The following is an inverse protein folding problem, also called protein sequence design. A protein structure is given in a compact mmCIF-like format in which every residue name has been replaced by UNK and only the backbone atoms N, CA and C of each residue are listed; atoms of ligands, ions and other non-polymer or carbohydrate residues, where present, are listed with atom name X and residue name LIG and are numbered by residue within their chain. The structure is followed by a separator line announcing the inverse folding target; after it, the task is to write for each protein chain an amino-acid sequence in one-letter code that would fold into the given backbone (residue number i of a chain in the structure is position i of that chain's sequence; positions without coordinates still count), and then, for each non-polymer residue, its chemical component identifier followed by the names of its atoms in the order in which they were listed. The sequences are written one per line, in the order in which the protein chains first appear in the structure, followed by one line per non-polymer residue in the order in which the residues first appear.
data_IF_448537314737
#
_entry.id   IF_448537314737
#
_cell.length_a   1.000
_cell.length_b   1.000
_cell.length_c   1.000
_cell.angle_alpha   90.00
_cell.angle_beta   90.00
_cell.angle_gamma   90.00
#
_symmetry.space_group_name_H-M   'P 1'
#
loop_
_entity.id
_entity.type
_entity.pdbx_description
1 polymer ?
#
# COMPACT_ATOMS: atom_id res chain seq x y z
N UNK A 1 -19.51 16.17 -6.28
CA UNK A 1 -18.65 15.55 -6.01
C UNK A 1 -18.65 13.96 -6.27
N UNK A 2 -17.65 13.45 -5.97
CA UNK A 2 -17.59 11.75 -6.58
C UNK A 2 -18.14 10.63 -5.12
N UNK A 3 -18.96 9.84 -5.58
CA UNK A 3 -20.05 9.02 -5.17
C UNK A 3 -19.02 7.71 -5.21
N UNK A 4 -18.24 7.33 -5.53
CA UNK A 4 -16.94 6.47 -5.67
C UNK A 4 -15.62 7.00 -4.71
N UNK A 5 -14.90 5.99 -3.92
CA UNK A 5 -13.27 6.78 -3.91
C UNK A 5 -12.83 5.34 -3.93
N UNK A 6 -11.88 5.45 -4.88
CA UNK A 6 -10.77 4.33 -5.27
C UNK A 6 -9.43 4.64 -3.89
N UNK A 7 -9.15 4.09 -2.93
CA UNK A 7 -8.33 4.77 -1.69
C UNK A 7 -7.06 3.38 -2.13
N UNK A 8 -5.58 3.81 -2.43
CA UNK A 8 -4.30 2.75 -2.47
C UNK A 8 -3.54 2.88 -1.05
N UNK A 9 -3.69 2.06 -0.22
CA UNK A 9 -2.94 2.05 0.83
C UNK A 9 -1.87 1.24 1.41
N UNK A 10 -0.52 1.97 1.03
CA UNK A 10 0.89 1.46 1.11
C UNK A 10 1.59 0.84 2.68
N UNK A 11 1.41 -0.45 2.71
CA UNK A 11 1.67 -0.95 4.10
C UNK A 11 2.91 -0.28 4.63
N UNK A 12 3.56 -1.05 6.06
CA UNK A 12 4.92 -0.93 6.57
C UNK A 12 5.10 0.02 7.27
N UNK A 13 4.07 1.38 7.35
CA UNK A 13 4.21 2.93 8.08
C UNK A 13 2.85 3.26 8.66
N UNK A 14 2.83 4.29 9.57
CA UNK A 14 1.89 5.30 9.56
C UNK A 14 1.36 6.01 7.98
N UNK A 15 0.70 6.50 8.21
CA UNK A 15 0.03 7.16 6.72
C UNK A 15 -0.79 7.66 7.22
N UNK A 16 -1.24 8.91 6.59
CA UNK A 16 -2.19 10.26 6.36
C UNK A 16 -2.49 11.16 5.19
N UNK A 17 -3.96 10.95 4.70
CA UNK A 17 -3.75 11.98 3.48
C UNK A 17 -5.21 12.56 4.34
N UNK A 18 -5.46 14.01 3.34
CA UNK A 18 -6.69 14.80 3.55
C UNK A 18 -7.47 14.92 1.67
N UNK A 19 -8.44 14.78 1.87
CA UNK A 19 -9.38 15.10 0.67
C UNK A 19 -9.80 15.89 0.58
N UNK A 20 -9.37 16.81 0.52
CA UNK A 20 -10.12 18.81 0.67
C UNK A 20 -11.42 18.50 -0.42
N UNK A 21 -12.40 19.29 -0.76
CA UNK A 21 -13.63 19.26 -1.20
C UNK A 21 -14.34 20.30 -1.44
N UNK A 22 -14.90 20.94 -2.02
CA UNK A 22 -15.87 22.71 -2.12
C UNK A 22 -16.40 21.90 -2.90
N UNK A 23 -17.66 23.34 -3.73
CA UNK A 23 -19.02 23.30 -4.51
C UNK A 23 -18.00 23.29 -5.92
N UNK A 24 -16.73 23.28 -5.97
CA UNK A 24 -16.22 24.10 -7.07
C UNK A 24 -17.05 24.94 -8.20
N UNK A 25 -18.19 25.64 -7.85
CA UNK A 25 -18.10 27.37 -8.49
C UNK A 25 -18.06 28.44 -7.22
N UNK A 26 -18.14 29.00 -7.31
CA UNK A 26 -18.09 30.93 -6.47
C UNK A 26 -16.77 30.82 -5.43
N UNK A 27 -16.60 31.16 -4.68
CA UNK A 27 -15.41 31.77 -3.55
C UNK A 27 -16.17 31.52 -2.14
N UNK A 28 -17.07 30.82 -1.93
CA UNK A 28 -17.70 30.20 -0.12
C UNK A 28 -16.45 29.54 0.74
N UNK A 29 -15.74 28.75 -0.29
CA UNK A 29 -14.40 28.45 0.23
C UNK A 29 -13.66 28.74 1.08
N UNK A 30 -13.57 30.52 0.53
CA UNK A 30 -12.86 31.68 1.06
C UNK A 30 -13.50 32.34 2.84
N UNK A 31 -14.86 31.67 2.97
CA UNK A 31 -15.65 31.49 3.83
C UNK A 31 -15.23 30.56 4.98
N UNK A 32 -14.86 29.88 4.52
CA UNK A 32 -14.84 28.59 5.16
C UNK A 32 -15.70 27.24 4.76
N UNK A 33 -16.75 27.06 3.95
CA UNK A 33 -17.47 26.50 2.90
C UNK A 33 -16.63 25.30 2.57
N UNK A 34 -16.10 24.63 3.22
CA UNK A 34 -15.39 23.08 2.24
C UNK A 34 -15.90 21.92 3.26
N UNK A 35 -15.58 20.63 2.93
CA UNK A 35 -15.89 20.01 3.06
C UNK A 35 -14.33 18.86 3.19
N UNK A 36 -14.09 18.30 4.26
CA UNK A 36 -12.76 17.48 3.88
C UNK A 36 -12.80 16.47 4.81
N UNK A 37 -12.30 15.30 4.07
CA UNK A 37 -12.18 13.79 4.35
C UNK A 37 -10.70 13.03 4.84
N UNK A 38 -10.62 13.01 6.12
CA UNK A 38 -9.29 12.61 6.98
C UNK A 38 -9.12 11.09 6.77
N UNK A 39 -7.94 10.63 6.15
CA UNK A 39 -7.32 9.61 5.59
C UNK A 39 -6.33 9.02 6.55
N UNK A 40 -6.53 8.29 7.94
CA UNK A 40 -5.45 7.94 8.77
C UNK A 40 -5.52 6.70 8.50
N UNK A 41 -3.94 5.75 8.32
CA UNK A 41 -3.87 4.71 8.63
C UNK A 41 -2.54 4.70 9.55
N UNK A 42 -2.84 3.68 10.69
CA UNK A 42 -1.68 3.86 11.68
C UNK A 42 -1.55 1.89 11.59
N UNK A 43 -0.06 1.96 11.38
CA UNK A 43 0.52 0.34 11.06
C UNK A 43 0.78 -0.43 12.53
N UNK A 44 0.31 -1.25 12.26
CA UNK A 44 1.41 -2.12 13.77
C UNK A 44 0.75 -3.84 13.27
N UNK A 45 1.88 -4.39 13.00
CA UNK A 45 2.32 -6.26 12.50
C UNK A 45 1.60 -6.88 14.20
N UNK A 46 1.65 -6.00 15.15
CA UNK A 46 1.23 -7.16 16.24
C UNK A 46 -0.16 -6.34 17.52
N UNK A 47 0.06 -5.00 17.42
CA UNK A 47 -0.94 -5.08 18.01
C UNK A 47 -2.39 -4.58 17.54
N UNK A 48 -2.10 -4.79 16.02
CA UNK A 48 -3.56 -4.29 15.94
C UNK A 48 -2.89 -2.95 14.58
N UNK A 49 -3.76 -3.05 13.03
CA UNK A 49 -3.75 -1.77 12.23
C UNK A 49 -5.00 -1.61 11.96
N UNK A 50 -5.21 -0.51 11.75
CA UNK A 50 -6.40 0.66 11.73
C UNK A 50 -6.19 1.70 10.65
N UNK A 51 -7.30 1.38 9.19
CA UNK A 51 -7.61 2.94 8.78
C UNK A 51 -8.80 3.42 9.26
N UNK A 52 -8.70 4.76 9.61
CA UNK A 52 -9.99 5.63 10.10
C UNK A 52 -9.99 6.65 8.81
N UNK A 53 -11.48 6.87 7.96
CA UNK A 53 -11.85 7.93 7.21
C UNK A 53 -12.46 8.40 7.96
N UNK A 54 -12.41 9.97 8.10
CA UNK A 54 -12.76 10.62 9.39
C UNK A 54 -13.73 12.20 8.46
N UNK A 55 -15.22 12.45 7.71
CA UNK A 55 -15.25 13.47 7.25
C UNK A 55 -15.15 14.92 8.15
N UNK A 56 -14.72 15.79 7.71
CA UNK A 56 -14.88 16.99 8.99
C UNK A 56 -15.21 18.73 7.93
N UNK A 57 -16.35 19.13 8.29
CA UNK A 57 -16.48 20.53 7.76
C UNK A 57 -18.03 20.97 7.16
N UNK A 58 -17.95 21.38 6.45
CA UNK A 58 -19.73 21.95 6.17
C UNK A 58 -20.19 21.24 4.67
N UNK A 59 -21.12 20.72 5.14
CA UNK A 59 -22.02 19.74 4.13
C UNK A 59 -22.54 20.72 2.97
N UNK A 60 -22.87 20.54 1.52
CA UNK A 60 -23.13 21.79 0.79
C UNK A 60 -23.82 20.26 -0.17
N UNK A 61 -24.61 21.13 -1.13
CA UNK A 61 -25.46 20.59 -2.17
C UNK A 61 -24.73 19.47 -3.13
N UNK A 62 -23.54 19.28 -3.35
CA UNK A 62 -23.06 19.05 -4.25
C UNK A 62 -22.20 17.42 -3.84
N UNK A 63 -22.33 17.77 -2.13
CA UNK A 63 -21.97 16.21 -1.66
C UNK A 63 -22.89 15.35 -1.79
N UNK A 64 -22.49 13.92 -1.87
CA UNK A 64 -23.67 12.63 -2.26
C UNK A 64 -24.18 12.48 -1.14
N UNK A 65 -25.08 12.47 -0.61
CA UNK A 65 -25.88 11.51 0.20
C UNK A 65 -24.89 10.42 1.34
N UNK A 66 -24.68 9.65 0.18
CA UNK A 66 -23.86 8.34 0.67
C UNK A 66 -22.49 7.75 -0.47
N UNK A 67 -21.31 7.66 -0.03
CA UNK A 67 -20.38 6.99 -1.12
C UNK A 67 -20.00 5.69 -0.56
N UNK A 68 -19.37 5.38 -1.98
CA UNK A 68 -18.77 3.54 -2.08
C UNK A 68 -17.25 4.08 -1.35
N UNK A 69 -16.59 3.02 -0.68
CA UNK A 69 -15.06 3.25 -0.66
C UNK A 69 -14.39 1.53 -1.09
N UNK A 70 -13.87 1.63 -1.78
CA UNK A 70 -13.12 0.92 -2.49
C UNK A 70 -11.93 0.63 -1.78
N UNK A 71 -11.09 -0.13 -0.88
CA UNK A 71 -9.69 0.05 -0.36
C UNK A 71 -8.81 -0.82 -0.72
N UNK A 72 -7.83 -1.03 -0.85
CA UNK A 72 -6.54 -1.49 -1.51
C UNK A 72 -5.16 -1.44 -0.56
N UNK A 73 -4.89 -2.17 0.33
CA UNK A 73 -3.91 -2.39 0.88
C UNK A 73 -2.65 -3.43 0.17
N UNK A 74 -2.13 -2.58 0.19
CA UNK A 74 -0.60 -2.77 -0.78
C UNK A 74 0.44 -3.37 -0.02
N UNK A 75 1.02 -4.48 -0.58
CA UNK A 75 2.30 -5.06 0.10
C UNK A 75 1.58 -5.47 1.30
N UNK A 76 0.83 -6.45 1.88
CA UNK A 76 0.06 -6.99 3.13
C UNK A 76 -0.12 -7.89 2.34
N UNK A 77 0.09 -9.64 3.37
CA UNK A 77 -0.38 -10.52 3.26
C UNK A 77 -1.96 -10.70 3.46
N UNK A 78 -2.79 -11.61 2.81
CA UNK A 78 -4.05 -11.77 2.84
C UNK A 78 -4.30 -12.08 4.35
N UNK A 79 -5.47 -11.25 4.90
CA UNK A 79 -6.69 -11.30 6.03
C UNK A 79 -7.64 -11.81 5.88
N UNK A 80 -7.95 -12.39 6.99
CA UNK A 80 -9.55 -12.06 7.15
C UNK A 80 -9.70 -11.84 8.62
N UNK A 81 -8.75 -11.02 8.98
CA UNK A 81 -9.31 -10.60 10.65
C UNK A 81 -9.59 -8.92 10.29
N UNK A 82 -11.00 -8.73 10.15
CA UNK A 82 -11.43 -7.31 9.32
C UNK A 82 -12.54 -7.21 10.29
N UNK A 83 -12.73 -5.93 10.92
CA UNK A 83 -14.36 -5.12 11.62
C UNK A 83 -13.67 -3.94 10.83
N UNK A 84 -15.62 -3.56 10.66
CA UNK A 84 -15.80 -1.99 10.10
C UNK A 84 -16.75 -1.22 11.61
N UNK A 85 -15.63 -0.44 12.34
CA UNK A 85 -16.60 0.27 13.45
C UNK A 85 -16.86 1.07 12.34
N UNK A 86 -18.55 1.11 12.31
CA UNK A 86 -19.75 2.16 11.65
C UNK A 86 -20.67 1.68 11.17
N UNK A 87 -20.79 0.54 11.51
CA UNK A 87 -22.28 -0.08 11.47
C UNK A 87 -22.74 -0.44 9.72
N UNK A 88 -21.45 0.01 9.29
CA UNK A 88 -21.09 -0.53 8.05
C UNK A 88 -20.53 -1.84 7.63
N UNK A 89 -20.51 -2.49 6.72
CA UNK A 89 -20.20 -4.00 6.54
C UNK A 89 -18.78 -4.02 5.36
N UNK A 90 -17.63 -5.18 5.18
CA UNK A 90 -17.11 -4.79 3.91
C UNK A 90 -18.05 -6.18 3.03
N UNK A 91 -18.66 -5.99 2.57
CA UNK A 91 -19.43 -6.45 1.28
C UNK A 91 -18.75 -7.35 0.01
N UNK A 92 -17.42 -7.11 -0.07
CA UNK A 92 -16.42 -7.56 -1.51
C UNK A 92 -15.18 -7.34 -0.41
N UNK A 93 -14.53 -9.02 -0.57
CA UNK A 93 -12.62 -8.98 0.00
C UNK A 93 -12.23 -10.00 -0.84
N UNK A 94 -11.59 -9.67 -2.09
CA UNK A 94 -10.63 -10.45 -2.53
C UNK A 94 -9.24 -10.39 -2.10
N UNK A 95 -8.45 -10.94 -2.95
CA UNK A 95 -6.75 -10.89 -3.04
C UNK A 95 -5.82 -10.85 -4.19
N UNK A 96 -5.19 -10.23 -4.87
CA UNK A 96 -4.41 -10.30 -5.79
C UNK A 96 -3.48 -10.84 -5.39
N UNK A 97 -2.71 -12.15 -5.68
CA UNK A 97 -1.63 -12.31 -4.95
C UNK A 97 -0.32 -12.20 -6.04
N UNK A 98 -1.02 -11.62 -7.53
CA UNK A 98 0.16 -11.15 -8.58
C UNK A 98 0.69 -9.89 -8.21
N UNK A 99 0.04 -9.26 -7.19
CA UNK A 99 0.37 -8.09 -7.02
C UNK A 99 0.38 -7.30 -5.35
N UNK A 100 0.25 -8.54 -4.37
CA UNK A 100 -0.09 -8.53 -3.33
C UNK A 100 -0.55 -7.64 -2.34
N UNK A 101 -2.20 -7.31 -3.11
CA UNK A 101 -3.39 -6.13 -2.53
C UNK A 101 -4.36 -6.97 -2.25
N UNK A 102 -4.42 -6.50 -0.80
CA UNK A 102 -5.86 -7.27 -0.65
C UNK A 102 -6.85 -6.14 -0.94
N UNK A 103 -7.87 -6.09 -1.93
CA UNK A 103 -8.89 -5.63 -1.54
C UNK A 103 -10.38 -5.41 -1.05
N UNK A 104 -11.10 -4.18 -0.36
CA UNK A 104 -12.09 -4.35 0.58
C UNK A 104 -13.04 -3.21 -0.45
N UNK A 105 -14.23 -3.88 -0.30
CA UNK A 105 -15.42 -3.13 -0.88
C UNK A 105 -16.30 -2.82 0.41
N UNK A 106 -16.02 -1.62 0.83
CA UNK A 106 -17.30 -1.14 2.16
C UNK A 106 -18.88 -0.43 1.62
N UNK A 107 -19.34 -1.40 2.40
CA UNK A 107 -20.91 -0.56 2.20
C UNK A 107 -21.01 0.58 2.42
N UNK A 108 -22.14 1.04 1.52
CA UNK A 108 -22.51 2.30 0.77
C UNK A 108 -22.80 3.36 2.01
N UNK A 109 -21.78 3.81 2.45
CA UNK A 109 -21.58 4.70 3.58
C UNK A 109 -22.13 6.25 3.93
N UNK A 110 -23.07 6.52 4.42
CA UNK A 110 -23.35 8.23 4.80
C UNK A 110 -22.22 9.22 4.57
N UNK A 111 -22.09 10.36 4.04
CA UNK A 111 -20.38 11.21 3.46
C UNK A 111 -19.94 11.37 5.33
N UNK A 112 -21.30 12.11 6.03
CA UNK A 112 -20.68 12.70 7.18
C UNK A 112 -20.67 11.83 8.33
N UNK A 113 -20.44 10.34 7.59
CA UNK A 113 -20.14 9.23 9.30
C UNK A 113 -18.54 8.90 9.20
N UNK A 114 -17.70 8.50 10.24
CA UNK A 114 -16.55 8.55 10.51
C UNK A 114 -16.62 6.72 10.26
N UNK A 115 -15.89 6.01 9.08
CA UNK A 115 -15.37 5.23 8.97
C UNK A 115 -14.32 4.46 9.66
N UNK A 116 -14.38 3.03 10.28
CA UNK A 116 -12.59 2.63 11.18
C UNK A 116 -12.81 1.22 10.55
N UNK A 117 -12.09 0.92 9.93
CA UNK A 117 -11.51 -0.85 9.21
C UNK A 117 -10.45 -1.23 10.22
N UNK A 118 -10.63 -2.23 10.55
CA UNK A 118 -9.49 -2.94 12.33
C UNK A 118 -9.22 -4.10 11.81
N UNK A 119 -7.70 -3.79 11.66
CA UNK A 119 -7.29 -5.94 11.82
C UNK A 119 -6.68 -5.90 13.17
N UNK A 120 -6.89 -6.82 14.32
CA UNK A 120 -6.83 -6.62 15.35
C UNK A 120 -5.19 -7.26 15.53
N UNK A 121 -5.12 -8.05 15.10
CA UNK A 121 -3.99 -8.93 15.21
C UNK A 121 -2.94 -8.29 14.08
N UNK A 122 -3.33 -7.34 13.49
CA UNK A 122 -2.06 -6.48 12.68
C UNK A 122 -2.28 -6.95 10.94
N UNK A 123 -1.54 -6.29 10.35
CA UNK A 123 -1.44 -6.39 8.62
C UNK A 123 0.28 -7.32 8.79
N UNK A 124 0.28 -8.17 7.97
CA UNK A 124 1.59 -9.05 8.18
C UNK A 124 2.59 -8.14 6.22
N UNK A 125 3.42 -7.92 5.91
CA UNK A 125 3.78 -7.32 4.54
C UNK A 125 4.37 -9.07 4.46
N UNK A 126 4.06 -8.99 2.79
CA UNK A 126 4.86 -9.74 2.33
C UNK A 126 6.38 -9.49 2.04
N UNK A 127 6.96 -10.76 1.92
CA UNK A 127 8.19 -10.93 1.73
C UNK A 127 8.41 -10.19 0.83
N UNK A 128 9.65 -9.54 0.29
CA UNK A 128 10.34 -9.17 -1.08
C UNK A 128 10.55 -10.57 -1.79
N UNK A 129 9.89 -10.88 -2.88
CA UNK A 129 10.78 -11.88 -3.47
C UNK A 129 12.31 -11.99 -4.66
N UNK A 130 13.09 -11.61 -3.65
CA UNK A 130 14.04 -10.91 -3.92
C UNK A 130 15.14 -12.58 -4.67
N UNK A 131 15.04 -13.76 -4.43
CA UNK A 131 15.34 -14.71 -5.66
C UNK A 131 14.91 -14.73 -6.83
N UNK A 132 13.49 -14.22 -6.82
CA UNK A 132 12.95 -14.54 -7.91
C UNK A 132 12.76 -13.55 -8.60
N UNK A 133 12.61 -12.23 -8.47
CA UNK A 133 12.79 -10.95 -9.31
C UNK A 133 14.13 -10.84 -9.47
N UNK A 134 15.54 -11.08 -8.75
CA UNK A 134 17.02 -11.61 -9.63
C UNK A 134 17.20 -12.50 -10.29
N UNK A 135 16.57 -13.46 -9.92
CA UNK A 135 16.86 -14.71 -11.24
C UNK A 135 16.19 -13.89 -12.73
N UNK A 136 14.85 -13.64 -12.61
CA UNK A 136 14.35 -12.95 -14.05
C UNK A 136 15.20 -11.30 -14.60
N UNK A 137 15.77 -11.15 -13.38
CA UNK A 137 16.61 -9.59 -14.13
C UNK A 137 18.28 -10.34 -14.25
N UNK A 138 18.34 -11.07 -14.11
CA UNK A 138 19.69 -11.83 -14.47
C UNK A 138 20.04 -12.73 -15.63
N UNK A 139 18.22 -13.40 -15.96
CA UNK A 139 18.11 -14.23 -17.00
C UNK A 139 18.18 -13.27 -18.37
N UNK A 140 17.39 -11.92 -18.30
CA UNK A 140 17.21 -10.94 -19.08
C UNK A 140 18.41 -10.27 -19.52
N UNK A 141 19.67 -10.09 -18.62
CA UNK A 141 20.90 -9.48 -18.62
C UNK A 141 21.70 -10.15 -19.83
N UNK A 142 22.25 -9.59 -20.46
CA UNK A 142 23.43 -9.62 -21.65
C UNK A 142 24.73 -9.73 -20.69
N UNK A 143 25.40 -10.54 -20.08
CA UNK A 143 25.76 -10.80 -19.09
C UNK A 143 26.87 -12.17 -19.44
N UNK A 144 27.36 -12.75 -19.10
CA UNK A 144 28.50 -13.83 -18.67
C UNK A 144 27.47 -14.81 -18.22
N UNK A 145 26.92 -16.52 -18.46
CA UNK A 145 26.04 -16.98 -17.92
C UNK A 145 27.01 -17.64 -16.36
N UNK A 146 28.00 -17.68 -16.66
CA UNK A 146 29.21 -17.75 -15.06
C UNK A 146 29.10 -16.56 -14.48
N UNK A 147 28.67 -15.51 -14.82
CA UNK A 147 28.66 -14.55 -13.74
C UNK A 147 27.02 -14.44 -13.00
N UNK A 148 26.01 -14.48 -13.78
CA UNK A 148 24.60 -15.21 -13.46
C UNK A 148 24.78 -16.14 -12.42
N UNK A 149 25.18 -17.05 -12.55
CA UNK A 149 25.64 -17.92 -11.78
C UNK A 149 25.80 -17.67 -10.46
N UNK A 150 27.28 -16.94 -10.12
CA UNK A 150 27.72 -16.48 -9.03
C UNK A 150 27.14 -16.05 -8.35
N UNK A 151 26.51 -15.06 -9.27
CA UNK A 151 25.21 -13.44 -8.51
C UNK A 151 24.29 -14.39 -7.54
N UNK A 152 23.60 -15.46 -8.71
CA UNK A 152 22.15 -15.74 -7.82
C UNK A 152 22.99 -16.75 -6.63
N UNK A 153 24.01 -17.66 -6.85
CA UNK A 153 24.71 -18.35 -5.95
C UNK A 153 24.80 -17.51 -4.94
N UNK A 154 25.38 -16.28 -4.78
CA UNK A 154 25.77 -15.42 -3.21
C UNK A 154 24.38 -15.12 -3.00
N UNK A 155 23.27 -14.50 -3.83
CA UNK A 155 22.03 -14.25 -3.11
C UNK A 155 21.38 -15.27 -2.53
N UNK A 156 21.51 -16.56 -3.29
CA UNK A 156 20.49 -17.65 -2.43
C UNK A 156 21.45 -17.83 -1.09
N UNK A 157 22.38 -17.86 -0.98
CA UNK A 157 22.94 -18.67 0.35
C UNK A 157 23.22 -17.88 1.56
N UNK A 158 23.11 -16.57 1.12
CA UNK A 158 22.83 -15.53 1.86
C UNK A 158 21.78 -14.76 2.58
N UNK A 159 21.79 -14.75 4.71
CA UNK A 159 20.99 -14.71 5.00
C UNK A 159 20.24 -12.97 5.06
N UNK A 160 22.09 -12.06 5.12
CA UNK A 160 21.64 -11.09 4.90
C UNK A 160 22.11 -10.00 4.09
N UNK A 161 21.33 -9.17 3.79
CA UNK A 161 21.18 -8.43 1.96
C UNK A 161 22.87 -7.56 2.54
N UNK A 162 23.06 -7.07 3.76
CA UNK A 162 24.59 -6.41 3.78
C UNK A 162 25.34 -7.47 2.93
N UNK A 163 25.89 -8.39 3.68
CA UNK A 163 26.31 -9.66 3.31
C UNK A 163 26.48 -9.84 1.65
N UNK A 164 25.59 -10.08 1.31
CA UNK A 164 25.34 -9.96 -0.51
C UNK A 164 25.94 -8.92 -0.84
N UNK A 165 25.64 -7.69 -0.71
CA UNK A 165 26.03 -6.64 -1.05
C UNK A 165 27.62 -6.21 -0.84
N UNK A 166 27.87 -6.94 0.13
CA UNK A 166 29.67 -6.76 0.37
C UNK A 166 29.86 -7.60 -0.76
N UNK A 167 29.55 -8.85 -1.26
CA UNK A 167 30.13 -9.72 -2.16
C UNK A 167 30.19 -9.11 -3.61
N UNK A 168 29.17 -8.68 -3.81
CA UNK A 168 28.52 -8.13 -5.60
C UNK A 168 29.57 -7.11 -5.50
N UNK A 169 29.70 -6.28 -4.54
CA UNK A 169 30.90 -5.36 -4.94
C UNK A 169 32.28 -5.89 -5.29
N UNK A 170 32.54 -6.99 -4.61
CA UNK A 170 33.85 -7.52 -4.49
C UNK A 170 34.36 -8.52 -6.02
N UNK A 171 33.20 -8.52 -6.52
CA UNK A 171 33.13 -9.62 -7.75
C UNK A 171 33.12 -8.69 -8.91
N UNK A 172 33.37 -7.41 -9.29
CA UNK A 172 33.96 -6.19 -9.88
C UNK A 172 32.68 -6.47 -11.25
N UNK A 173 31.35 -6.48 -11.04
CA UNK A 173 30.96 -6.56 -12.13
C UNK A 173 30.25 -4.85 -12.45
N UNK A 174 29.97 -4.80 -14.06
CA UNK A 174 29.65 -4.05 -14.09
C UNK A 174 28.46 -3.36 -13.25
N UNK A 175 28.78 -1.90 -13.94
CA UNK A 175 28.32 -0.93 -12.80
C UNK A 175 26.72 -1.31 -13.08
N UNK A 176 25.93 -1.17 -14.18
CA UNK A 176 24.51 -0.97 -14.59
C UNK A 176 23.98 -2.61 -13.91
N UNK A 177 24.79 -3.76 -14.09
CA UNK A 177 24.00 -5.03 -13.42
C UNK A 177 24.30 -5.26 -11.54
N UNK A 178 25.01 -4.37 -11.05
CA UNK A 178 25.12 -4.38 -9.62
C UNK A 178 24.05 -3.21 -9.43
N UNK A 179 23.95 -1.81 -9.63
CA UNK A 179 22.56 -1.25 -9.43
C UNK A 179 21.39 -1.88 -9.41
N UNK A 180 21.22 -2.43 -10.90
CA UNK A 180 20.20 -3.29 -10.97
C UNK A 180 19.70 -4.47 -10.11
N UNK A 181 20.68 -5.01 -9.35
CA UNK A 181 20.70 -5.63 -8.50
C UNK A 181 20.06 -5.58 -7.23
N UNK A 182 21.14 -4.37 -6.87
CA UNK A 182 20.58 -3.39 -5.36
C UNK A 182 19.37 -2.92 -5.59
N UNK A 183 18.67 -2.22 -6.58
CA UNK A 183 17.24 -2.10 -6.94
C UNK A 183 16.90 -2.72 -6.20
N UNK A 184 16.75 -4.07 -6.48
CA UNK A 184 15.94 -5.14 -5.56
C UNK A 184 16.08 -5.60 -4.64
N UNK A 185 17.33 -5.77 -4.26
CA UNK A 185 17.81 -5.62 -2.53
C UNK A 185 17.24 -4.73 -1.58
N UNK A 186 16.88 -3.89 -1.95
CA UNK A 186 17.21 -2.53 -1.21
C UNK A 186 15.32 -2.57 -1.39
N UNK A 187 14.94 -3.10 -2.15
CA UNK A 187 13.23 -2.18 -2.64
C UNK A 187 12.43 -2.58 -0.96
#
# INVERSE_FOLDING_TARGET
MPKHLELIVFAGSDGAFQLYGDSGEGQEYREGESFTTDFQFVWSAKEGTMLTIKPKGHKFSELPEKRQYCITLAGVMDSNDISVYSGQEVIEKSYDETKNRLLLKIALSPVGEMIQICFHKGLSLVENPVEQEIFKRLDSMMIEYEQKEKIFYNICKKAKVTDIAEELLAINLPQHVTEAIFEILFA
#
